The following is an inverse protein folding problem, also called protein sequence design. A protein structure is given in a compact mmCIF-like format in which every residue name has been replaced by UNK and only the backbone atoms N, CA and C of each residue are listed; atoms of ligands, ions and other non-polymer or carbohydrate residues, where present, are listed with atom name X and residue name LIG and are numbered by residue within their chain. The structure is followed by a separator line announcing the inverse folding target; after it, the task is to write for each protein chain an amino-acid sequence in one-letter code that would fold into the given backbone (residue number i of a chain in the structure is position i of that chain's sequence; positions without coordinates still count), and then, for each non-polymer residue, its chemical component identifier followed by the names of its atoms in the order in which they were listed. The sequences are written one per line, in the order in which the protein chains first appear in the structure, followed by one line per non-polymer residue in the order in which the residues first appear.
data_IF_776017687071
#
_entry.id   IF_776017687071
#
_cell.length_a   1.000
_cell.length_b   1.000
_cell.length_c   1.000
_cell.angle_alpha   90.00
_cell.angle_beta   90.00
_cell.angle_gamma   90.00
#
_symmetry.space_group_name_H-M   'P 1'
#
loop_
_entity.id
_entity.type
_entity.pdbx_description
1 polymer ?
#
# COMPACT_ATOMS: atom_id res chain seq x y z
N UNK A 1 -21.56 4.81 20.90
CA UNK A 1 -21.32 3.27 20.70
C UNK A 1 -21.12 2.37 19.26
N UNK A 2 -20.80 2.84 18.59
CA UNK A 2 -21.05 2.80 17.18
C UNK A 2 -20.37 2.22 16.06
N UNK A 3 -18.81 1.35 16.40
CA UNK A 3 -18.43 0.35 15.25
C UNK A 3 -18.36 -1.02 16.19
N UNK A 4 -17.54 -0.30 16.92
CA UNK A 4 -16.81 -2.07 18.15
C UNK A 4 -18.35 -2.60 17.96
N UNK A 5 -19.10 -2.12 19.33
CA UNK A 5 -20.38 -2.60 19.73
C UNK A 5 -21.12 -3.62 18.06
N UNK A 6 -21.10 -3.04 16.99
CA UNK A 6 -21.98 -3.61 16.28
C UNK A 6 -20.87 -4.64 15.66
N UNK A 7 -19.68 -4.67 15.30
CA UNK A 7 -18.86 -5.55 14.99
C UNK A 7 -19.45 -7.08 16.03
N UNK A 8 -19.38 -6.87 17.07
CA UNK A 8 -19.05 -7.61 18.42
C UNK A 8 -21.15 -8.35 18.11
N UNK A 9 -22.40 -7.52 17.85
CA UNK A 9 -23.23 -8.08 17.35
C UNK A 9 -23.19 -9.14 16.19
N UNK A 10 -22.52 -8.36 15.36
CA UNK A 10 -22.72 -9.70 13.98
C UNK A 10 -21.56 -10.72 14.30
N UNK A 11 -20.86 -11.08 14.73
CA UNK A 11 -19.90 -12.06 15.43
C UNK A 11 -21.08 -13.11 15.99
N UNK A 12 -21.80 -12.53 17.23
CA UNK A 12 -22.37 -13.22 18.02
C UNK A 12 -23.72 -13.78 16.88
N UNK A 13 -24.00 -13.31 16.07
CA UNK A 13 -25.01 -13.76 15.29
C UNK A 13 -24.62 -15.12 13.81
N UNK A 14 -23.10 -14.58 13.63
CA UNK A 14 -22.75 -15.56 12.89
C UNK A 14 -22.50 -16.86 13.34
N UNK A 15 -22.47 -16.87 15.26
CA UNK A 15 -21.90 -17.91 15.50
C UNK A 15 -23.27 -18.94 15.85
N UNK A 16 -24.52 -18.13 15.95
CA UNK A 16 -25.95 -18.16 15.96
C UNK A 16 -25.92 -19.24 15.06
N UNK A 17 -26.13 -18.71 13.42
CA UNK A 17 -26.30 -19.34 12.41
C UNK A 17 -25.49 -20.38 12.09
N UNK A 18 -24.27 -20.56 12.60
CA UNK A 18 -23.75 -22.01 12.76
C UNK A 18 -24.03 -22.69 13.48
N UNK A 19 -24.42 -22.53 14.63
CA UNK A 19 -25.10 -23.84 15.12
C UNK A 19 -25.72 -24.15 14.98
N UNK A 20 -27.32 -23.34 14.34
CA UNK A 20 -28.05 -23.74 13.64
C UNK A 20 -28.06 -24.35 12.28
N UNK A 21 -26.77 -24.67 11.89
CA UNK A 21 -26.60 -25.34 10.62
C UNK A 21 -26.82 -24.39 9.48
N UNK A 22 -27.21 -23.16 9.36
CA UNK A 22 -27.29 -22.29 8.58
C UNK A 22 -26.17 -21.74 7.80
N UNK A 23 -25.73 -22.34 7.40
CA UNK A 23 -24.46 -21.45 6.32
C UNK A 23 -24.36 -20.67 5.68
N UNK A 24 -25.54 -20.25 5.08
CA UNK A 24 -26.01 -19.24 4.19
C UNK A 24 -26.10 -17.91 5.10
N UNK A 25 -26.65 -17.64 5.66
CA UNK A 25 -26.67 -16.84 7.06
C UNK A 25 -24.95 -16.27 7.02
N UNK A 26 -24.58 -17.81 7.50
CA UNK A 26 -23.42 -16.96 8.26
C UNK A 26 -22.45 -16.86 7.49
N UNK A 27 -22.49 -17.31 5.93
CA UNK A 27 -21.60 -16.67 4.76
C UNK A 27 -21.80 -15.35 4.58
N UNK A 28 -23.09 -14.99 4.75
CA UNK A 28 -23.77 -13.55 4.48
C UNK A 28 -22.97 -12.50 5.48
N UNK A 29 -23.41 -12.79 6.78
CA UNK A 29 -22.74 -11.99 8.21
C UNK A 29 -21.29 -12.21 7.99
N UNK A 30 -20.63 -13.13 7.21
CA UNK A 30 -18.99 -13.35 7.28
C UNK A 30 -18.46 -11.89 6.25
N UNK A 31 -19.23 -12.57 5.27
CA UNK A 31 -18.53 -11.42 3.86
C UNK A 31 -19.02 -9.30 4.71
N UNK A 32 -20.11 -9.24 5.49
CA UNK A 32 -20.36 -8.30 6.07
C UNK A 32 -19.25 -7.61 7.30
N UNK A 33 -19.11 -8.74 8.15
CA UNK A 33 -17.76 -8.31 8.82
C UNK A 33 -16.67 -7.76 8.27
N UNK A 34 -16.32 -9.18 7.01
CA UNK A 34 -15.04 -8.77 6.15
C UNK A 34 -14.93 -6.95 5.56
N UNK A 35 -16.46 -6.53 5.34
CA UNK A 35 -16.69 -5.74 4.95
C UNK A 35 -16.03 -4.60 6.01
N UNK A 36 -16.30 -4.06 6.81
CA UNK A 36 -16.22 -3.52 7.61
C UNK A 36 -15.03 -3.13 8.47
N UNK A 37 -14.23 -4.45 8.83
CA UNK A 37 -12.95 -4.72 8.93
C UNK A 37 -12.12 -3.98 8.01
N UNK A 38 -12.35 -4.11 6.75
CA UNK A 38 -11.73 -3.52 5.20
C UNK A 38 -11.74 -2.31 5.47
N UNK A 39 -12.90 -1.61 5.63
CA UNK A 39 -13.52 -0.20 5.80
C UNK A 39 -12.82 0.58 6.85
N UNK A 40 -12.71 -0.40 8.07
CA UNK A 40 -12.06 0.60 9.30
C UNK A 40 -10.56 0.67 9.09
N UNK A 41 -9.49 -0.41 8.69
CA UNK A 41 -8.22 -0.63 7.87
C UNK A 41 -7.99 0.37 7.04
N UNK A 42 -8.72 0.75 6.20
CA UNK A 42 -8.50 2.22 4.77
C UNK A 42 -8.73 3.08 5.77
N UNK A 43 -9.48 3.39 6.92
CA UNK A 43 -9.34 4.61 7.62
C UNK A 43 -8.39 4.91 8.48
N UNK A 44 -7.57 3.45 8.76
CA UNK A 44 -6.37 3.57 9.91
C UNK A 44 -5.03 4.31 9.03
N UNK A 45 -5.29 3.92 7.80
CA UNK A 45 -4.29 3.84 6.97
C UNK A 45 -3.73 5.99 7.25
N UNK A 46 -2.03 6.35 7.92
CA UNK A 46 -1.95 7.64 7.79
C UNK A 46 -1.70 8.20 6.63
N UNK A 47 -2.46 9.19 6.13
CA UNK A 47 -2.37 9.94 5.08
C UNK A 47 -3.32 9.68 3.60
N UNK A 48 -4.18 8.94 3.85
CA UNK A 48 -5.18 8.34 3.27
C UNK A 48 -5.99 9.45 3.33
N UNK A 49 -6.45 10.40 2.19
CA UNK A 49 -6.98 11.70 2.02
C UNK A 49 -8.90 11.43 1.23
N UNK A 50 -8.71 9.95 1.11
CA UNK A 50 -10.01 9.23 1.35
C UNK A 50 -9.98 7.85 1.33
N UNK A 51 -11.23 7.11 1.87
CA UNK A 51 -11.54 5.79 2.04
C UNK A 51 -11.33 5.27 0.38
N UNK A 52 -10.06 4.96 0.03
CA UNK A 52 -9.89 3.87 -1.07
C UNK A 52 -10.29 2.27 -0.55
N UNK A 53 -11.38 1.94 -1.23
CA UNK A 53 -11.30 0.74 -1.48
C UNK A 53 -10.80 -0.68 -2.13
N UNK A 54 -9.69 -0.03 -2.54
CA UNK A 54 -8.56 -0.74 -3.27
C UNK A 54 -7.27 -0.23 -2.83
N UNK A 55 -6.28 -1.49 -2.98
CA UNK A 55 -5.04 -1.15 -2.56
C UNK A 55 -4.02 0.04 -3.32
N UNK A 56 -4.80 -0.42 -5.10
CA UNK A 56 -4.30 0.80 -5.80
C UNK A 56 -4.22 2.09 -5.49
N UNK A 57 -3.32 2.91 -5.50
CA UNK A 57 -4.06 4.50 -5.24
C UNK A 57 -4.47 5.15 -7.23
N UNK A 58 -5.40 6.05 -6.37
CA UNK A 58 -5.31 6.56 -7.26
C UNK A 58 -4.85 7.96 -8.14
N UNK A 59 -4.28 7.28 -9.29
CA UNK A 59 -3.57 8.38 -10.20
C UNK A 59 -3.80 9.76 -10.16
N UNK A 60 -2.42 10.56 -9.58
CA UNK A 60 -3.27 12.49 -9.38
C UNK A 60 -2.67 12.63 -10.86
N UNK A 61 -3.38 13.37 -11.36
CA UNK A 61 -3.52 14.37 -13.21
C UNK A 61 -2.45 15.09 -12.72
N UNK A 62 -1.43 15.21 -13.36
CA UNK A 62 0.05 15.81 -13.85
C UNK A 62 1.08 14.95 -13.11
N UNK A 63 0.92 13.98 -12.44
CA UNK A 63 1.78 12.71 -12.05
C UNK A 63 2.05 11.57 -13.03
N UNK A 64 1.06 11.80 -13.91
CA UNK A 64 1.11 10.74 -15.51
C UNK A 64 3.07 11.58 -16.28
N UNK A 65 3.53 10.43 -16.33
CA UNK A 65 4.39 10.84 -17.45
C UNK A 65 5.85 9.95 -17.07
N UNK A 66 6.27 9.33 -18.42
CA UNK A 66 7.47 8.66 -18.54
C UNK A 66 8.67 9.36 -17.55
N UNK A 67 8.76 7.99 -16.38
CA UNK A 67 9.55 8.50 -15.43
C UNK A 67 9.18 9.10 -14.32
N UNK A 68 7.60 9.36 -13.33
CA UNK A 68 7.10 9.34 -12.54
C UNK A 68 7.51 8.07 -11.58
N UNK A 69 7.31 6.96 -12.18
CA UNK A 69 7.46 5.31 -11.85
C UNK A 69 8.46 4.70 -11.62
N UNK A 70 9.41 5.69 -11.68
CA UNK A 70 11.04 5.19 -12.04
C UNK A 70 11.47 5.12 -10.16
N UNK A 71 11.65 3.33 -10.06
CA UNK A 71 12.30 3.37 -8.67
C UNK A 71 13.44 4.07 -8.40
N UNK A 72 13.21 4.89 -7.14
CA UNK A 72 14.43 5.13 -6.96
C UNK A 72 15.20 4.52 -5.59
N UNK A 73 16.57 3.75 -5.53
CA UNK A 73 17.27 3.37 -4.70
C UNK A 73 17.49 4.17 -3.46
N UNK A 74 16.97 3.53 -2.28
CA UNK A 74 16.75 4.06 -1.22
C UNK A 74 18.27 2.99 -0.86
N UNK A 75 19.29 4.35 -0.36
CA UNK A 75 20.57 3.95 0.32
C UNK A 75 20.23 3.09 1.74
N UNK A 76 21.40 2.24 1.84
CA UNK A 76 21.16 2.40 3.46
C UNK A 76 21.13 2.80 4.33
N UNK A 77 21.04 2.76 5.80
CA UNK A 77 20.99 3.85 6.67
C UNK A 77 21.96 3.88 7.24
N UNK A 78 22.69 5.03 7.04
CA UNK A 78 23.83 5.61 7.16
C UNK A 78 25.39 5.88 6.07
N UNK A 79 24.72 4.95 4.76
CA UNK A 79 25.41 5.35 3.74
C UNK A 79 25.86 6.99 3.54
N UNK A 80 27.06 7.02 3.32
CA UNK A 80 27.18 8.49 2.61
C UNK A 80 28.22 8.10 1.67
N UNK A 81 27.48 9.10 0.38
CA UNK A 81 28.57 9.24 -0.80
C UNK A 81 29.86 9.51 -1.27
N UNK A 82 30.59 8.49 -1.31
CA UNK A 82 32.53 9.10 -1.68
C UNK A 82 32.33 10.66 -1.87
N UNK A 83 33.28 11.17 -1.50
CA UNK A 83 33.38 12.67 -2.47
C UNK A 83 33.75 13.05 -3.62
N UNK A 84 33.49 14.07 -4.31
CA UNK A 84 33.25 13.80 -5.64
C UNK A 84 35.03 14.17 -5.87
N UNK A 85 35.50 13.62 -7.03
CA UNK A 85 36.77 13.82 -7.33
C UNK A 85 37.25 15.00 -7.96
N UNK A 86 38.48 15.75 -6.96
CA UNK A 86 38.83 16.92 -8.05
C UNK A 86 38.82 17.04 -8.98
N UNK A 87 38.11 18.41 -9.22
CA UNK A 87 37.79 19.12 -11.11
C UNK A 87 38.76 18.71 -11.67
N UNK A 88 40.15 18.73 -11.71
CA UNK A 88 41.47 18.12 -12.30
C UNK A 88 41.61 17.00 -12.63
N UNK A 89 40.90 16.06 -11.97
CA UNK A 89 40.87 14.83 -12.73
C UNK A 89 39.59 13.74 -12.88
N UNK A 90 38.53 14.73 -13.77
CA UNK A 90 37.96 14.79 -14.64
C UNK A 90 37.61 14.51 -16.13
N UNK A 91 39.06 14.27 -15.80
CA UNK A 91 39.46 13.69 -18.07
C UNK A 91 39.18 11.94 -17.79
N UNK A 92 39.30 11.06 -16.81
CA UNK A 92 39.09 9.41 -16.87
C UNK A 92 38.45 9.06 -16.49
N UNK A 93 37.06 9.00 -17.51
CA UNK A 93 35.45 8.28 -16.65
C UNK A 93 36.06 6.70 -17.50
N UNK A 94 36.24 5.81 -16.20
CA UNK A 94 36.47 4.34 -16.21
C UNK A 94 35.10 3.77 -17.12
N UNK A 95 35.48 3.89 -18.56
CA UNK A 95 34.34 2.73 -19.33
C UNK A 95 32.72 3.56 -19.83
N UNK A 96 32.83 4.41 -20.75
CA UNK A 96 32.01 4.96 -21.40
C UNK A 96 31.57 3.41 -22.08
N UNK A 97 30.19 3.28 -22.07
CA UNK A 97 29.69 2.06 -22.81
C UNK A 97 30.08 2.56 -24.43
N UNK A 98 30.63 1.93 -25.12
CA UNK A 98 31.17 1.88 -26.63
C UNK A 98 29.59 1.76 -27.70
N UNK A 99 29.02 2.73 -27.54
CA UNK A 99 27.89 2.30 -28.76
C UNK A 99 29.14 2.33 -30.13
N UNK A 100 28.05 0.91 -30.46
CA UNK A 100 29.29 0.16 -31.79
C UNK A 100 27.92 0.77 -32.68
N UNK A 101 28.64 1.80 -33.43
CA UNK A 101 27.97 2.58 -34.71
C UNK A 101 26.99 1.29 -36.13
#
# INVERSE_FOLDING_TARGET
MTQETHLSELEEEMAQAVASEDFETASALRDQIDQIRRDQRIMEQPGADAPQASYLRRQEPGKMGLGTDQPRHVPPRGWVPPAKPDPMTTGHSKGGRRSRG
#
